data_IF_054120954681
#
_entry.id   IF_054120954681
#
_cell.length_a   1.000
_cell.length_b   1.000
_cell.length_c   1.000
_cell.angle_alpha   90.00
_cell.angle_beta   90.00
_cell.angle_gamma   90.00
#
_symmetry.space_group_name_H-M   'P 1'
#
loop_
_entity.id
_entity.type
_entity.pdbx_description
1 polymer ?
#
# COMPACT_ATOMS: atom_id res chain seq x y z
N UNK A 1 4.62 2.03 8.00
CA UNK A 1 3.56 1.92 7.00
C UNK A 1 3.58 0.88 6.83
N UNK A 2 1.78 0.26 6.60
CA UNK A 2 1.51 -1.41 6.46
C UNK A 2 1.98 -2.05 5.38
N UNK A 3 2.12 -0.93 4.07
CA UNK A 3 2.15 -2.16 3.31
C UNK A 3 3.83 -2.21 2.03
N UNK A 4 4.61 -2.13 3.57
CA UNK A 4 5.97 -2.48 3.84
C UNK A 4 6.36 -4.01 3.79
N UNK A 5 6.90 -4.60 3.16
CA UNK A 5 6.90 -6.01 3.27
C UNK A 5 8.17 -6.33 3.99
N UNK A 6 8.80 -5.24 4.13
CA UNK A 6 10.59 -5.33 5.34
C UNK A 6 10.15 -4.83 6.30
N UNK A 7 8.79 -4.71 7.08
CA UNK A 7 8.17 -3.99 8.11
C UNK A 7 8.88 -5.31 9.02
N UNK A 8 9.31 -5.02 9.78
CA UNK A 8 9.98 -6.20 11.08
C UNK A 8 9.26 -5.74 12.36
N UNK A 9 8.47 -6.64 12.71
CA UNK A 9 7.29 -6.60 14.20
C UNK A 9 7.74 -7.73 14.75
N UNK A 10 8.00 -7.94 15.95
CA UNK A 10 8.33 -8.81 17.63
C UNK A 10 6.95 -9.74 17.05
N UNK A 11 7.23 -11.18 17.88
CA UNK A 11 6.04 -12.51 17.66
C UNK A 11 4.49 -11.91 18.53
N UNK A 12 4.92 -11.10 19.52
CA UNK A 12 4.42 -11.05 20.47
C UNK A 12 3.06 -9.31 19.86
N UNK A 13 3.49 -8.58 18.82
CA UNK A 13 3.14 -7.74 18.36
C UNK A 13 1.91 -7.84 17.04
N UNK A 14 1.32 -7.21 17.20
CA UNK A 14 0.34 -7.67 15.70
C UNK A 14 0.79 -7.36 14.41
N UNK A 15 1.01 -8.28 13.06
CA UNK A 15 1.53 -7.95 12.09
C UNK A 15 0.75 -7.65 11.17
N UNK A 16 -0.01 -5.93 11.41
CA UNK A 16 -1.00 -5.39 10.65
C UNK A 16 -0.71 -5.36 9.09
N UNK A 17 0.52 -5.81 8.66
CA UNK A 17 0.43 -6.59 7.29
C UNK A 17 -0.47 -7.38 6.97
N UNK A 18 -0.01 -8.56 7.56
CA UNK A 18 -0.69 -10.05 7.44
C UNK A 18 -2.04 -9.54 7.72
N UNK A 19 -2.58 -8.94 8.61
CA UNK A 19 -4.15 -8.50 8.95
C UNK A 19 -5.02 -7.93 8.06
N UNK A 20 -4.24 -6.55 7.46
CA UNK A 20 -5.00 -6.30 5.83
C UNK A 20 -5.25 -7.17 4.96
N UNK A 21 -4.08 -7.83 4.65
CA UNK A 21 -3.88 -9.07 3.78
C UNK A 21 -5.21 -10.51 3.68
N UNK A 22 -5.47 -10.40 4.87
CA UNK A 22 -6.28 -11.58 4.78
C UNK A 22 -7.83 -11.00 5.14
N UNK A 23 -8.03 -9.98 5.41
CA UNK A 23 -9.32 -9.41 4.34
C UNK A 23 -10.03 -10.21 3.37
N UNK A 24 -9.10 -10.03 2.46
CA UNK A 24 -9.29 -10.16 0.94
C UNK A 24 -10.02 -9.09 0.44
N UNK A 25 -9.78 -7.71 0.64
CA UNK A 25 -10.33 -6.73 -0.14
C UNK A 25 -9.00 -6.19 -0.94
N UNK A 26 -9.62 -4.93 -1.60
CA UNK A 26 -8.43 -4.31 -2.33
C UNK A 26 -8.25 -3.42 -1.36
N UNK A 27 -6.22 -2.77 -1.19
CA UNK A 27 -5.36 -2.01 -0.51
C UNK A 27 -4.80 -1.32 -1.40
N UNK A 28 -5.45 -0.27 -2.16
CA UNK A 28 -5.01 0.82 -2.28
C UNK A 28 -3.87 1.77 -1.47
N UNK A 29 -3.01 2.24 -2.21
CA UNK A 29 -2.15 2.96 -1.51
C UNK A 29 -1.56 4.24 -2.72
N UNK A 30 -1.34 5.31 -2.01
CA UNK A 30 -1.13 6.29 -2.96
C UNK A 30 0.30 6.34 -3.30
N UNK A 31 0.43 6.29 -4.66
CA UNK A 31 1.78 5.79 -5.42
C UNK A 31 2.66 7.28 -5.19
N UNK A 32 2.61 8.85 -4.50
CA UNK A 32 3.30 9.31 -3.89
C UNK A 32 3.68 9.58 -2.36
N UNK A 33 2.65 9.21 -2.24
CA UNK A 33 3.15 8.87 -0.82
C UNK A 33 3.75 7.86 -0.01
N UNK A 34 3.71 6.34 -1.01
CA UNK A 34 4.60 5.20 -0.92
C UNK A 34 5.64 5.91 -1.10
N UNK A 35 6.30 5.91 -2.20
CA UNK A 35 7.71 6.18 -3.28
C UNK A 35 8.36 7.22 -2.20
N UNK A 36 7.81 8.14 -1.26
CA UNK A 36 7.95 9.41 -1.20
C UNK A 36 8.89 8.75 0.05
N UNK A 37 8.66 7.51 0.86
CA UNK A 37 8.55 6.97 2.27
C UNK A 37 9.37 5.41 1.94
N UNK A 38 9.90 5.29 0.84
CA UNK A 38 10.58 4.31 0.41
C UNK A 38 10.16 2.72 -0.01
N UNK A 39 8.44 3.21 -0.12
CA UNK A 39 8.02 2.17 -0.67
C UNK A 39 7.79 2.08 -2.26
N UNK A 40 7.88 0.73 -2.65
CA UNK A 40 7.89 0.83 -4.35
C UNK A 40 7.12 -0.79 -4.41
N UNK A 41 6.52 -0.52 -5.79
CA UNK A 41 6.74 -2.10 -6.38
C UNK A 41 7.46 -1.90 -7.48
N UNK A 42 7.11 -3.24 -8.18
CA UNK A 42 8.60 -3.62 -9.34
C UNK A 42 8.19 -2.42 -10.73
N UNK A 43 7.02 -2.31 -10.85
CA UNK A 43 7.25 -1.42 -12.12
C UNK A 43 7.40 -0.07 -11.39
N UNK A 44 7.49 0.59 -10.47
CA UNK A 44 8.08 2.08 -10.10
C UNK A 44 9.74 1.50 -9.91
N UNK A 45 9.98 0.44 -9.24
CA UNK A 45 11.06 0.48 -8.67
C UNK A 45 12.01 0.55 -10.35
N UNK A 46 11.55 -0.54 -11.25
CA UNK A 46 12.12 -0.35 -12.84
C UNK A 46 12.47 1.21 -13.21
N UNK A 47 11.13 1.95 -13.52
CA UNK A 47 11.09 3.21 -14.12
C UNK A 47 11.97 4.29 -12.99
N UNK A 48 11.78 3.75 -11.96
CA UNK A 48 12.92 4.64 -10.56
C UNK A 48 14.41 4.42 -10.69
N UNK A 49 14.76 3.17 -11.64
CA UNK A 49 16.32 2.60 -11.60
C UNK A 49 16.40 2.13 -10.19
N UNK A 50 15.48 2.15 -9.30
CA UNK A 50 15.71 1.28 -7.83
C UNK A 50 15.98 -0.18 -7.84
N UNK A 51 16.89 -0.48 -6.85
CA UNK A 51 17.30 -1.79 -6.73
C UNK A 51 16.70 -2.86 -6.55
N UNK A 52 15.34 -2.63 -5.65
CA UNK A 52 14.82 -3.28 -5.11
C UNK A 52 13.40 -2.51 -4.38
N UNK A 53 12.14 -3.59 -4.57
CA UNK A 53 10.79 -3.34 -4.41
C UNK A 53 10.53 -4.27 -3.28
N UNK A 54 9.80 -3.79 -2.32
CA UNK A 54 9.11 -4.03 -0.95
C UNK A 54 7.54 -3.87 -0.57
N UNK A 55 6.71 -3.30 -2.02
CA UNK A 55 5.57 -3.36 -1.40
C UNK A 55 5.32 -4.84 -1.16
N UNK A 56 4.05 -4.83 0.10
CA UNK A 56 3.40 -5.91 0.79
C UNK A 56 2.56 -6.59 -0.76
N UNK A 57 2.96 -7.83 -0.83
CA UNK A 57 1.70 -8.53 -1.78
C UNK A 57 0.34 -8.25 -1.04
N UNK A 58 -0.99 -7.99 -2.09
CA UNK A 58 -1.95 -7.71 -2.36
C UNK A 58 -2.20 -6.32 -2.19
N UNK A 59 -1.23 -5.42 -1.30
CA UNK A 59 -1.22 -4.10 -1.65
C UNK A 59 -0.94 -3.52 -3.46
N UNK A 60 -1.50 -2.49 -3.27
CA UNK A 60 -1.21 -1.56 -4.56
C UNK A 60 -0.98 -0.28 -4.77
N UNK A 61 0.03 0.41 -5.58
CA UNK A 61 0.05 1.52 -5.71
C UNK A 61 -0.96 1.80 -6.57
N UNK A 62 -1.46 3.11 -6.01
CA UNK A 62 -2.88 3.93 -6.93
C UNK A 62 -2.43 5.32 -7.26
N UNK A 63 -2.84 5.96 -8.01
CA UNK A 63 -2.56 7.82 -7.99
C UNK A 63 -4.33 8.29 -7.54
N UNK A 64 -4.03 9.56 -7.16
CA UNK A 64 -4.91 10.01 -6.39
C UNK A 64 -6.51 10.87 -7.25
N UNK A 65 -6.03 10.64 -8.99
CA UNK A 65 -7.55 10.09 -9.54
C UNK A 65 -8.31 9.05 -8.95
N UNK A 66 -7.70 7.91 -8.89
CA UNK A 66 -8.31 6.44 -8.37
C UNK A 66 -9.38 6.71 -6.99
N UNK A 67 -8.55 7.46 -6.35
CA UNK A 67 -9.34 7.77 -4.50
C UNK A 67 -10.59 8.54 -5.22
N UNK A 68 -10.08 9.59 -5.93
CA UNK A 68 -11.22 10.47 -6.54
C UNK A 68 -12.43 9.48 -6.98
N UNK A 69 -12.44 8.98 -8.02
CA UNK A 69 -13.29 8.01 -8.67
C UNK A 69 -13.75 6.98 -7.50
N UNK A 70 -13.49 6.60 -6.86
CA UNK A 70 -13.79 5.90 -5.41
C UNK A 70 -14.39 6.86 -4.51
N UNK A 71 -14.12 8.01 -4.11
CA UNK A 71 -14.99 9.11 -3.37
C UNK A 71 -16.47 9.03 -4.26
N UNK A 72 -16.27 9.39 -5.44
CA UNK A 72 -17.66 9.55 -6.33
C UNK A 72 -18.62 8.36 -5.72
N UNK A 73 -17.93 7.36 -6.36
CA UNK A 73 -19.18 5.91 -6.79
C UNK A 73 -18.96 5.14 -4.78
N UNK A 74 -18.95 5.69 -3.98
CA UNK A 74 -19.19 5.11 -2.51
C UNK A 74 -20.15 6.07 -1.92
N UNK A 75 -21.31 5.17 -1.09
CA UNK A 75 -22.30 5.92 -0.44
C UNK A 75 -22.00 6.13 1.02
N UNK A 76 -20.55 5.82 1.09
CA UNK A 76 -19.61 6.28 2.43
C UNK A 76 -18.30 6.43 2.87
N UNK A 77 -17.73 7.58 2.84
CA UNK A 77 -16.26 7.80 3.46
C UNK A 77 -16.00 7.76 4.68
N UNK A 78 -15.26 6.93 5.44
CA UNK A 78 -14.86 7.30 6.76
C UNK A 78 -13.02 6.78 6.52
N UNK A 79 -12.89 7.65 7.32
CA UNK A 79 -11.89 8.47 7.70
C UNK A 79 -11.16 8.23 9.03
N UNK A 80 -9.90 7.95 8.97
CA UNK A 80 -9.21 8.07 10.37
C UNK A 80 -8.04 8.50 10.73
#
# INVERSE_FOLDING_TARGET
>A
MVANSLNWCPDDQRQLTQEWQKLGIRLPVCVSAALARGITDQENAERHQLTQFNLASGFELVGLGEFADAVQNTTRLVQF
#
